data_IF_170169366344
#
_entry.id   IF_170169366344
#
_cell.length_a   1.000
_cell.length_b   1.000
_cell.length_c   1.000
_cell.angle_alpha   90.00
_cell.angle_beta   90.00
_cell.angle_gamma   90.00
#
_symmetry.space_group_name_H-M   'P 1'
#
loop_
_entity.id
_entity.type
_entity.pdbx_description
1 polymer ?
#
# COMPACT_ATOMS: atom_id res chain seq x y z
N UNK A 1 -6.50 21.70 -8.80
CA UNK A 1 -7.58 20.57 -9.32
C UNK A 1 -7.38 19.00 -9.15
N UNK A 2 -7.15 18.19 -10.29
CA UNK A 2 -7.33 17.06 -10.35
C UNK A 2 -6.90 16.18 -9.30
N UNK A 3 -5.38 16.57 -8.89
CA UNK A 3 -4.31 16.05 -7.87
C UNK A 3 -5.19 16.36 -6.08
N UNK A 4 -5.95 17.12 -6.47
CA UNK A 4 -6.62 17.59 -5.22
C UNK A 4 -7.73 16.75 -4.71
N UNK A 5 -8.98 16.56 -6.67
CA UNK A 5 -9.69 15.09 -6.36
C UNK A 5 -9.32 13.93 -6.28
N UNK A 6 -7.72 13.56 -6.77
CA UNK A 6 -7.38 11.81 -6.34
C UNK A 6 -7.00 12.35 -5.26
N UNK A 7 -6.62 12.96 -4.07
CA UNK A 7 -6.20 13.21 -2.67
C UNK A 7 -7.54 13.04 -2.28
N UNK A 8 -8.48 13.96 -2.19
CA UNK A 8 -9.73 13.69 -1.58
C UNK A 8 -10.56 12.09 -1.52
N UNK A 9 -10.54 11.47 -2.72
CA UNK A 9 -11.08 10.12 -3.05
C UNK A 9 -10.33 9.18 -2.32
N UNK A 10 -9.05 9.51 -1.43
CA UNK A 10 -8.34 8.13 -0.27
C UNK A 10 -9.50 8.00 0.57
N UNK A 11 -10.68 9.14 0.56
CA UNK A 11 -11.86 9.19 2.12
C UNK A 11 -12.37 7.89 1.66
N UNK A 12 -12.60 7.90 0.43
CA UNK A 12 -13.59 6.82 0.25
C UNK A 12 -13.19 5.30 0.37
N UNK A 13 -11.63 4.89 0.66
CA UNK A 13 -11.21 4.17 0.75
C UNK A 13 -10.47 3.23 -0.03
N UNK A 14 -9.59 2.56 -0.23
CA UNK A 14 -8.21 2.32 -0.95
C UNK A 14 -7.34 0.90 -0.37
N UNK A 15 -6.10 0.34 -1.00
CA UNK A 15 -5.57 -1.06 -0.71
C UNK A 15 -4.97 -0.50 1.05
N UNK A 16 -4.52 0.79 0.97
CA UNK A 16 -3.97 1.08 2.62
C UNK A 16 -4.65 1.73 3.68
N UNK A 17 -5.75 2.10 3.21
CA UNK A 17 -6.37 3.23 4.17
C UNK A 17 -7.89 2.44 4.11
N UNK A 18 -8.74 1.86 5.25
CA UNK A 18 -10.15 2.07 5.39
C UNK A 18 -10.76 3.27 4.42
N UNK A 19 -12.00 2.80 4.20
CA UNK A 19 -13.03 3.68 4.00
C UNK A 19 -13.20 4.89 4.91
N UNK A 20 -13.36 6.21 5.13
CA UNK A 20 -14.20 6.77 6.27
C UNK A 20 -15.52 6.71 6.31
N UNK A 21 -16.24 6.40 7.52
CA UNK A 21 -17.72 5.76 7.80
C UNK A 21 -18.81 6.60 6.93
N UNK A 22 -18.39 8.13 6.74
CA UNK A 22 -19.53 8.58 6.17
C UNK A 22 -19.73 9.01 4.35
N UNK A 23 -18.74 7.90 3.96
CA UNK A 23 -18.46 7.77 2.34
C UNK A 23 -18.81 6.42 2.21
N UNK A 24 -19.18 6.32 0.85
CA UNK A 24 -19.64 5.35 0.21
C UNK A 24 -20.48 5.45 -1.44
N UNK A 25 -19.26 5.05 -2.30
CA UNK A 25 -19.60 5.74 -3.48
C UNK A 25 -21.39 5.07 -4.00
N UNK A 26 -21.82 4.27 -3.31
CA UNK A 26 -23.13 3.73 -3.48
C UNK A 26 -24.11 4.93 -3.01
N UNK A 27 -23.38 6.26 -2.77
CA UNK A 27 -24.41 7.13 -1.92
C UNK A 27 -23.99 9.00 -2.38
N UNK A 28 -23.39 8.38 -3.52
CA UNK A 28 -22.77 9.32 -4.51
C UNK A 28 -21.78 10.43 -3.42
N UNK A 29 -21.16 9.66 -3.05
CA UNK A 29 -19.61 10.36 -2.50
C UNK A 29 -18.53 11.15 -3.13
N UNK A 30 -18.88 10.60 -4.70
CA UNK A 30 -17.67 11.23 -5.22
C UNK A 30 -17.97 12.63 -5.69
N UNK A 31 -19.67 12.55 -6.26
CA UNK A 31 -20.34 13.96 -5.98
C UNK A 31 -20.11 14.83 -5.23
N UNK A 32 -20.84 14.46 -4.15
CA UNK A 32 -20.23 15.10 -2.29
C UNK A 32 -19.00 15.66 -2.31
N UNK A 33 -18.02 14.77 -2.74
CA UNK A 33 -16.46 15.17 -1.96
C UNK A 33 -16.13 15.86 -3.17
N UNK A 34 -16.10 16.00 -4.60
CA UNK A 34 -15.91 17.17 -5.57
C UNK A 34 -16.84 18.59 -4.99
N UNK A 35 -17.90 18.62 -4.87
CA UNK A 35 -18.66 19.76 -4.75
C UNK A 35 -18.02 20.45 -3.76
N UNK A 36 -18.00 19.38 -2.90
CA UNK A 36 -16.96 20.33 -1.39
C UNK A 36 -15.81 20.86 -1.70
N UNK A 37 -15.12 20.01 -2.59
CA UNK A 37 -13.91 20.52 -3.11
C UNK A 37 -13.57 21.69 -3.98
N UNK A 38 -14.80 22.06 -4.74
CA UNK A 38 -14.94 22.85 -5.35
C UNK A 38 -15.09 24.15 -4.57
N UNK A 39 -16.43 24.18 -3.51
CA UNK A 39 -16.57 24.89 -2.48
C UNK A 39 -15.81 25.49 -1.78
N UNK A 40 -14.96 24.13 -1.51
CA UNK A 40 -13.58 24.49 -0.51
C UNK A 40 -12.80 26.32 -1.49
N UNK A 41 -12.41 25.38 -2.77
CA UNK A 41 -11.15 26.42 -3.90
C UNK A 41 -12.18 27.45 -3.79
N UNK A 42 -13.12 27.67 -4.14
CA UNK A 42 -13.87 29.57 -4.15
C UNK A 42 -13.78 30.10 -2.73
N UNK A 43 -13.64 29.61 -1.81
CA UNK A 43 -13.86 30.16 -0.48
C UNK A 43 -12.26 30.40 -0.39
N UNK A 44 -11.56 29.39 -0.52
CA UNK A 44 -10.03 29.78 -0.18
C UNK A 44 -9.22 30.54 -1.18
N UNK A 45 -9.20 30.28 -2.40
CA UNK A 45 -8.48 30.36 -3.53
C UNK A 45 -7.13 30.01 -3.23
N UNK A 46 -7.32 28.76 -2.90
CA UNK A 46 -5.87 28.01 -3.20
C UNK A 46 -6.23 26.77 -3.04
N UNK A 47 -5.47 25.41 -3.67
CA UNK A 47 -5.59 23.93 -3.23
C UNK A 47 -5.03 23.31 -1.93
N UNK A 48 -5.38 22.34 -2.17
CA UNK A 48 -5.16 21.51 -1.09
C UNK A 48 -3.77 20.61 -1.20
N UNK A 49 -3.01 20.36 -2.31
CA UNK A 49 -2.12 20.20 -3.00
C UNK A 49 -1.22 21.01 -3.74
N UNK A 50 -0.05 21.55 -3.34
CA UNK A 50 0.52 22.60 -4.06
C UNK A 50 0.98 21.92 -5.08
N UNK A 51 1.87 23.18 -6.46
CA UNK A 51 2.56 22.53 -7.43
C UNK A 51 4.26 22.22 -7.28
N UNK A 52 4.27 22.21 -5.46
CA UNK A 52 5.96 21.92 -4.98
C UNK A 52 5.38 20.13 -4.69
N UNK A 53 4.24 19.54 -4.94
CA UNK A 53 4.20 18.12 -4.42
C UNK A 53 3.73 18.36 -2.96
N UNK A 54 3.35 19.38 -2.20
CA UNK A 54 3.42 19.45 -0.48
C UNK A 54 1.95 19.41 -0.53
N UNK A 55 1.56 18.74 0.42
CA UNK A 55 -0.16 18.95 1.00
C UNK A 55 -0.28 20.80 2.29
N UNK A 56 -1.46 21.46 1.60
CA UNK A 56 -2.17 22.63 2.03
C UNK A 56 -3.10 22.80 3.24
N UNK A 57 -1.82 22.41 4.72
CA UNK A 57 -2.88 21.52 5.83
C UNK A 57 -4.28 22.89 5.83
N UNK A 58 -3.26 23.60 5.77
CA UNK A 58 -4.65 25.16 6.05
C UNK A 58 -6.27 24.93 5.04
N UNK A 59 -5.89 24.61 4.34
CA UNK A 59 -7.04 24.48 2.83
C UNK A 59 -7.74 22.85 3.37
N UNK A 60 -6.74 22.45 3.59
CA UNK A 60 -6.75 20.39 4.11
C UNK A 60 -8.20 20.44 5.27
N UNK A 61 -7.68 21.50 6.61
CA UNK A 61 -8.27 21.57 6.99
C UNK A 61 -9.93 22.65 7.34
N UNK A 62 -9.72 23.05 6.16
CA UNK A 62 -11.48 24.04 5.96
C UNK A 62 -11.81 22.74 4.92
N UNK A 63 -11.48 22.13 4.76
CA UNK A 63 -12.49 20.97 3.46
C UNK A 63 -12.82 19.63 4.99
N UNK A 64 -11.74 19.29 5.89
CA UNK A 64 -12.84 18.38 6.54
C UNK A 64 -13.54 19.04 7.32
N UNK A 65 -13.26 20.61 7.89
CA UNK A 65 -14.25 20.96 8.51
C UNK A 65 -16.15 20.86 7.83
N UNK A 66 -15.73 21.35 6.50
CA UNK A 66 -16.81 21.27 5.59
C UNK A 66 -17.37 20.04 5.55
N UNK A 67 -17.03 19.18 5.40
CA UNK A 67 -17.46 17.64 5.20
C UNK A 67 -17.88 17.40 6.67
N UNK A 68 -17.40 17.33 7.50
CA UNK A 68 -17.73 17.03 9.09
C UNK A 68 -19.12 17.79 8.85
N UNK A 69 -19.86 18.83 8.74
CA UNK A 69 -20.44 19.42 9.08
C UNK A 69 -21.84 18.58 8.58
N UNK A 70 -21.71 17.73 7.29
CA UNK A 70 -22.66 16.79 6.78
C UNK A 70 -22.64 15.28 6.90
N UNK A 71 -21.58 15.21 7.92
CA UNK A 71 -21.51 13.59 7.80
C UNK A 71 -22.61 13.00 8.42
N UNK A 72 -22.84 13.38 10.11
CA UNK A 72 -24.39 12.77 9.81
C UNK A 72 -25.39 12.61 8.75
N UNK A 73 -25.29 13.30 8.09
CA UNK A 73 -26.40 13.59 7.17
C UNK A 73 -26.36 12.54 5.76
N UNK A 74 -24.33 12.18 5.87
CA UNK A 74 -24.36 11.09 5.22
C UNK A 74 -24.25 9.68 5.53
N UNK A 75 -24.11 9.51 6.64
CA UNK A 75 -24.27 8.39 7.70
C UNK A 75 -26.23 7.65 7.48
N UNK A 76 -27.10 8.82 7.53
CA UNK A 76 -28.74 8.65 7.93
C UNK A 76 -28.37 7.99 6.29
N UNK A 77 -27.78 8.40 5.22
CA UNK A 77 -28.25 8.12 4.20
C UNK A 77 -27.73 6.55 3.62
N UNK A 78 -26.13 6.50 4.04
CA UNK A 78 -25.90 5.46 3.87
C UNK A 78 -26.78 4.12 4.48
N UNK A 79 -27.02 4.92 5.89
CA UNK A 79 -27.60 3.77 6.56
C UNK A 79 -29.16 3.02 6.17
N UNK A 80 -29.77 3.90 5.77
CA UNK A 80 -30.81 3.75 4.96
C UNK A 80 -30.53 3.00 3.28
N UNK A 81 -29.72 3.13 2.61
CA UNK A 81 -29.15 2.51 1.65
C UNK A 81 -28.64 0.70 1.99
N UNK A 82 -28.20 0.70 2.63
CA UNK A 82 -27.52 -0.51 3.77
C UNK A 82 -29.05 -1.44 3.78
N UNK A 83 -29.97 -0.91 4.81
CA UNK A 83 -31.21 -1.73 5.38
C UNK A 83 -31.97 -1.65 3.92
N UNK A 84 -32.24 -0.90 3.05
CA UNK A 84 -32.49 -1.51 1.19
C UNK A 84 -31.99 -2.94 1.43
N UNK A 85 -31.15 -3.60 1.13
CA UNK A 85 -30.44 -4.25 0.73
C UNK A 85 -29.64 -5.91 1.26
N UNK A 86 -29.80 -5.59 2.91
CA UNK A 86 -28.89 -6.21 3.58
C UNK A 86 -30.09 -7.74 3.72
N UNK A 87 -29.32 -8.77 4.28
CA UNK A 87 -30.10 -9.94 5.26
C UNK A 87 -30.33 -9.31 6.79
N UNK A 88 -31.32 -9.67 7.52
CA UNK A 88 -31.46 -9.61 8.57
C UNK A 88 -30.37 -9.91 9.49
N UNK A 89 -29.79 -9.32 10.41
CA UNK A 89 -29.06 -9.92 11.41
C UNK A 89 -27.23 -8.63 11.49
N UNK A 90 -27.75 -8.23 11.00
CA UNK A 90 -26.21 -7.06 10.85
C UNK A 90 -26.38 -6.15 11.85
N UNK A 91 -24.85 -6.19 12.49
CA UNK A 91 -24.98 -4.89 13.80
C UNK A 91 -25.03 -3.86 13.29
N UNK A 92 -25.98 -3.07 13.78
CA UNK A 92 -26.29 -1.57 13.53
C UNK A 92 -26.05 -0.79 14.73
N UNK A 93 -24.72 0.09 14.28
CA UNK A 93 -24.17 1.33 15.07
C UNK A 93 -24.69 2.64 14.62
N UNK A 94 -25.66 3.40 15.54
CA UNK A 94 -26.39 4.85 14.45
C UNK A 94 -25.12 5.93 14.62
N UNK A 95 -23.82 5.73 13.35
CA UNK A 95 -23.52 6.49 13.69
C UNK A 95 -23.91 8.19 13.75
N UNK A 96 -24.61 8.69 13.07
CA UNK A 96 -25.27 9.84 13.32
C UNK A 96 -25.62 10.62 14.66
N UNK A 97 -25.48 9.39 16.10
CA UNK A 97 -25.48 10.26 16.98
C UNK A 97 -24.14 9.68 18.08
N UNK A 98 -24.20 10.54 19.14
CA UNK A 98 -23.12 10.64 20.12
C UNK A 98 -23.19 9.33 19.98
N UNK A 99 -24.11 8.06 20.91
CA UNK A 99 -23.66 7.21 21.58
C UNK A 99 -23.29 6.33 20.94
N UNK A 100 -23.64 6.93 18.98
CA UNK A 100 -23.67 5.41 17.98
C UNK A 100 -22.04 5.65 18.02
N UNK A 101 -21.48 6.96 17.57
CA UNK A 101 -19.93 7.30 17.71
C UNK A 101 -19.56 6.99 18.71
N UNK A 102 -19.12 6.69 19.76
CA UNK A 102 -18.79 6.84 20.90
C UNK A 102 -18.64 5.13 20.67
N UNK A 103 -19.71 4.08 20.89
CA UNK A 103 -19.88 3.20 20.82
C UNK A 103 -19.18 2.64 19.67
N UNK A 104 -18.88 3.12 18.27
CA UNK A 104 -18.30 2.56 17.28
C UNK A 104 -16.55 2.65 17.54
N UNK A 105 -16.17 3.88 18.10
CA UNK A 105 -14.55 3.86 18.82
C UNK A 105 -14.13 2.88 19.79
N UNK A 106 -15.10 2.67 20.75
CA UNK A 106 -14.77 1.57 21.91
C UNK A 106 -15.00 0.37 20.96
N UNK A 107 -15.58 -0.29 20.02
CA UNK A 107 -16.32 -1.76 19.61
C UNK A 107 -15.01 -1.84 18.55
N UNK A 108 -14.90 -0.72 17.54
CA UNK A 108 -14.27 -0.89 16.12
C UNK A 108 -12.80 -0.69 16.54
N UNK A 109 -12.48 0.47 16.98
CA UNK A 109 -10.78 1.11 17.45
C UNK A 109 -10.64 0.83 18.51
N UNK A 110 -11.33 0.55 19.46
CA UNK A 110 -10.40 0.06 21.10
C UNK A 110 -10.19 1.50 21.69
N UNK A 111 -10.95 2.52 20.79
CA UNK A 111 -10.35 3.99 21.88
C UNK A 111 -10.95 4.34 23.05
N UNK A 112 -9.98 4.79 24.28
CA UNK A 112 -10.83 4.54 25.54
C UNK A 112 -10.87 6.02 25.63
N UNK A 113 -10.52 7.13 25.17
CA UNK A 113 -10.22 8.50 25.22
C UNK A 113 -9.96 9.00 24.35
N UNK A 114 -9.80 10.57 24.57
CA UNK A 114 -9.77 11.67 23.49
C UNK A 114 -8.67 11.16 22.52
N UNK A 115 -7.52 11.26 23.49
CA UNK A 115 -5.94 10.68 22.62
C UNK A 115 -5.90 9.45 21.63
N UNK A 116 -6.37 8.55 22.41
CA UNK A 116 -6.67 7.52 21.16
C UNK A 116 -6.91 7.61 20.07
N UNK A 117 -8.34 8.42 19.83
CA UNK A 117 -9.05 9.09 19.02
C UNK A 117 -8.06 9.74 17.97
N UNK A 118 -7.74 10.93 19.08
CA UNK A 118 -6.20 11.70 17.59
C UNK A 118 -5.41 10.98 17.12
N UNK A 119 -4.97 10.03 18.25
CA UNK A 119 -3.96 8.95 17.65
C UNK A 119 -3.87 8.37 15.98
N UNK A 120 -5.29 7.90 16.32
CA UNK A 120 -5.60 6.98 14.63
C UNK A 120 -6.24 8.00 13.87
N UNK A 121 -6.69 8.91 14.08
CA UNK A 121 -6.57 10.61 13.34
C UNK A 121 -5.49 10.74 12.91
N UNK A 122 -4.44 10.89 13.55
CA UNK A 122 -3.28 11.22 13.32
C UNK A 122 -2.32 10.11 12.47
N UNK A 123 -2.76 8.92 12.44
CA UNK A 123 -2.63 7.90 11.55
C UNK A 123 -3.20 7.57 10.11
N UNK A 124 -4.31 7.95 10.63
CA UNK A 124 -5.31 8.20 9.51
C UNK A 124 -5.16 9.19 7.92
N UNK A 125 -4.42 10.51 8.90
CA UNK A 125 -4.30 11.63 7.78
C UNK A 125 -2.58 11.49 7.87
N UNK A 126 -1.35 11.40 8.24
CA UNK A 126 0.22 10.12 7.85
C UNK A 126 -0.74 9.16 6.83
N UNK A 127 -1.31 8.27 6.71
CA UNK A 127 -1.39 7.33 5.36
C UNK A 127 -2.09 8.35 4.42
N UNK A 128 -2.75 9.05 4.42
CA UNK A 128 -3.25 9.88 2.95
C UNK A 128 -1.56 10.85 2.73
N UNK A 129 -0.86 11.19 3.36
CA UNK A 129 0.15 11.59 2.99
C UNK A 129 1.21 10.85 2.46
N UNK A 130 1.29 9.74 2.98
CA UNK A 130 2.14 8.40 2.32
C UNK A 130 1.08 7.90 1.35
N UNK A 131 0.03 7.71 0.92
CA UNK A 131 -0.38 7.54 -0.55
C UNK A 131 -0.05 8.71 -1.40
N UNK A 132 -0.40 9.63 -1.54
CA UNK A 132 0.07 11.16 -2.11
C UNK A 132 1.51 10.67 -2.29
N UNK A 133 2.57 10.32 -1.67
CA UNK A 133 3.93 10.30 -1.85
C UNK A 133 3.82 9.21 -3.07
N UNK A 134 3.21 8.08 -2.87
CA UNK A 134 3.40 6.84 -3.12
C UNK A 134 2.90 7.40 -4.97
N UNK A 135 1.78 7.80 -5.16
CA UNK A 135 1.04 7.57 -6.30
C UNK A 135 1.74 9.22 -6.87
N UNK A 136 2.27 10.47 -6.25
CA UNK A 136 2.43 11.36 -6.74
C UNK A 136 3.92 12.05 -7.08
N UNK A 137 4.54 11.68 -5.67
CA UNK A 137 5.54 11.94 -5.30
C UNK A 137 6.94 10.78 -6.19
N UNK A 138 6.09 9.55 -5.99
CA UNK A 138 7.21 8.24 -6.77
C UNK A 138 8.09 8.05 -5.09
N UNK A 139 7.14 8.21 -3.86
CA UNK A 139 8.32 7.84 -2.85
C UNK A 139 7.75 7.33 -2.21
N UNK A 140 7.79 6.02 -1.64
CA UNK A 140 7.53 4.93 -0.74
C UNK A 140 8.32 4.62 0.73
N UNK A 141 7.46 5.55 1.72
CA UNK A 141 7.62 4.92 3.21
C UNK A 141 7.75 3.41 3.68
N UNK A 142 8.71 2.38 3.39
CA UNK A 142 8.52 0.86 3.24
C UNK A 142 8.16 0.33 4.99
N UNK A 143 8.22 1.11 5.83
CA UNK A 143 8.06 1.10 6.95
C UNK A 143 6.51 1.40 7.97
N UNK A 144 5.71 2.32 6.82
CA UNK A 144 4.66 2.62 7.45
C UNK A 144 3.90 1.99 7.50
N UNK A 145 2.72 1.62 7.99
CA UNK A 145 1.56 0.37 7.87
C UNK A 145 0.43 1.46 8.80
N UNK A 146 -0.74 1.63 8.66
CA UNK A 146 -2.24 2.23 8.99
C UNK A 146 -2.40 0.58 10.39
N UNK A 147 -2.38 1.56 11.58
CA UNK A 147 -2.03 0.32 12.57
C UNK A 147 -3.63 -0.39 13.31
N UNK A 148 -4.81 0.00 12.24
CA UNK A 148 -6.11 0.10 12.76
C UNK A 148 -6.71 -0.93 11.42
N UNK A 149 -8.11 -1.64 11.90
CA UNK A 149 -9.00 -2.40 10.80
C UNK A 149 -10.28 -1.39 10.42
N UNK A 150 -10.04 -0.27 11.19
CA UNK A 150 -11.55 1.02 10.51
C UNK A 150 -10.82 2.26 10.53
N UNK A 151 -11.37 3.44 10.38
CA UNK A 151 -11.39 4.50 10.04
C UNK A 151 -11.97 5.44 10.93
N UNK A 152 -11.38 6.48 11.74
CA UNK A 152 -11.84 7.37 12.48
C UNK A 152 -13.12 8.23 11.67
N UNK A 153 -13.87 9.39 12.04
CA UNK A 153 -14.89 10.01 11.70
C UNK A 153 -13.86 11.52 11.33
N UNK A 154 -14.64 12.29 10.14
CA UNK A 154 -14.05 13.15 9.68
C UNK A 154 -13.64 14.48 10.39
N UNK A 155 -14.70 14.63 11.23
CA UNK A 155 -14.65 16.29 12.57
C UNK A 155 -13.06 15.58 13.27
N UNK A 156 -13.15 14.28 13.76
CA UNK A 156 -11.78 14.39 14.64
C UNK A 156 -10.47 14.61 13.40
N UNK A 157 -10.13 13.81 12.31
CA UNK A 157 -9.52 14.55 11.42
C UNK A 157 -9.51 16.22 11.14
N UNK A 158 -10.40 16.50 11.50
CA UNK A 158 -10.23 18.15 11.28
C UNK A 158 -9.66 18.75 12.62
N UNK A 159 -9.72 17.90 13.36
CA UNK A 159 -9.15 18.49 14.92
C UNK A 159 -7.58 18.07 14.77
N UNK A 160 -7.06 17.41 14.08
CA UNK A 160 -5.46 17.12 14.44
C UNK A 160 -4.57 17.65 12.46
N UNK A 161 -5.76 18.02 12.02
CA UNK A 161 -4.77 17.43 10.53
C UNK A 161 -3.94 18.68 10.36
N UNK A 162 -3.29 19.67 11.43
CA UNK A 162 -1.72 20.15 11.73
C UNK A 162 -1.15 19.74 12.78
N UNK A 163 -1.57 18.42 13.25
CA UNK A 163 -0.26 17.47 13.79
C UNK A 163 1.01 16.92 13.21
N UNK A 164 1.93 17.12 14.06
CA UNK A 164 3.25 16.61 12.86
C UNK A 164 2.85 15.01 13.12
N UNK A 165 3.35 14.95 11.55
CA UNK A 165 3.30 13.30 10.89
C UNK A 165 4.38 13.30 10.84
N UNK A 166 4.57 11.70 11.13
CA UNK A 166 5.98 11.07 10.77
C UNK A 166 6.49 9.96 10.05
N UNK A 167 7.03 9.67 8.83
CA UNK A 167 6.79 8.88 7.78
C UNK A 167 8.04 8.30 8.24
N UNK A 168 8.84 7.20 8.84
CA UNK A 168 9.43 6.36 8.94
C UNK A 168 10.21 5.86 7.73
N UNK A 169 11.23 6.38 6.94
CA UNK A 169 11.79 5.82 5.80
C UNK A 169 12.25 4.46 5.90
N UNK A 170 12.49 2.99 5.20
CA UNK A 170 13.01 2.30 4.70
C UNK A 170 13.35 1.92 3.63
N UNK A 171 14.08 0.14 3.76
CA UNK A 171 13.99 -0.45 2.46
C UNK A 171 12.86 -1.48 2.07
N UNK A 172 12.52 -1.82 1.05
CA UNK A 172 11.74 -3.23 1.21
C UNK A 172 12.03 -4.37 1.87
N UNK A 173 11.32 -4.58 1.72
CA UNK A 173 11.59 -6.37 2.59
C UNK A 173 12.40 -7.52 1.61
N UNK A 174 12.99 -8.10 2.03
CA UNK A 174 13.66 -9.45 1.59
C UNK A 174 12.54 -10.43 0.96
N UNK A 175 12.42 -11.25 -0.09
CA UNK A 175 11.43 -11.91 -0.36
C UNK A 175 11.15 -12.93 0.15
N UNK A 176 12.05 -13.12 1.55
CA UNK A 176 11.25 -14.31 2.60
C UNK A 176 10.72 -13.39 3.64
N UNK A 177 11.54 -12.29 3.94
CA UNK A 177 10.66 -11.43 4.62
C UNK A 177 9.19 -11.49 4.42
N UNK A 178 9.07 -10.86 3.30
CA UNK A 178 7.84 -10.72 3.25
C UNK A 178 6.96 -12.06 3.71
N UNK A 179 7.45 -13.44 2.30
CA UNK A 179 6.73 -14.27 2.95
C UNK A 179 6.24 -14.50 4.25
N UNK A 180 7.35 -14.46 4.84
CA UNK A 180 6.88 -14.70 6.61
C UNK A 180 6.10 -13.66 7.43
N UNK A 181 5.46 -12.19 6.30
CA UNK A 181 4.53 -11.48 7.13
C UNK A 181 3.31 -10.96 6.42
N UNK A 182 3.42 -11.98 5.12
CA UNK A 182 1.93 -12.18 4.29
C UNK A 182 1.35 -13.40 4.43
N UNK A 183 1.93 -14.73 4.32
CA UNK A 183 1.90 -16.26 3.90
C UNK A 183 0.84 -16.70 5.38
N UNK A 184 0.22 -17.36 5.06
CA UNK A 184 -0.58 -17.50 6.37
C UNK A 184 -0.33 -19.18 6.63
N UNK A 185 -0.95 -20.05 7.44
CA UNK A 185 -0.28 -20.94 8.12
C UNK A 185 -0.32 -21.93 7.26
N UNK A 186 -1.46 -21.91 6.35
CA UNK A 186 -1.78 -23.16 5.63
C UNK A 186 -0.93 -22.89 4.42
N UNK A 187 -0.73 -22.17 4.13
CA UNK A 187 0.31 -22.11 2.74
C UNK A 187 1.71 -21.97 2.92
N UNK A 188 2.01 -22.51 4.50
CA UNK A 188 3.84 -22.35 4.88
C UNK A 188 4.74 -23.10 3.80
N UNK A 189 3.86 -24.08 2.99
CA UNK A 189 5.08 -24.97 1.89
C UNK A 189 5.83 -24.28 1.33
N UNK A 190 4.92 -22.94 0.90
CA UNK A 190 6.03 -21.97 0.07
C UNK A 190 6.60 -21.38 0.75
N UNK A 191 7.00 -21.05 1.93
CA UNK A 191 7.85 -20.66 2.43
C UNK A 191 9.65 -21.76 2.66
N UNK A 192 10.31 -21.46 3.00
CA UNK A 192 11.73 -22.20 3.16
C UNK A 192 11.09 -23.17 4.01
N UNK A 193 11.73 -24.14 4.27
CA UNK A 193 11.17 -25.34 5.19
C UNK A 193 12.18 -24.56 6.46
N UNK A 194 13.32 -24.44 6.65
CA UNK A 194 14.32 -23.77 7.46
C UNK A 194 13.40 -22.41 8.51
N UNK A 195 12.53 -21.92 7.59
CA UNK A 195 11.84 -20.70 8.02
C UNK A 195 10.32 -21.55 9.06
N UNK A 196 9.76 -22.05 8.67
CA UNK A 196 8.44 -22.74 8.90
C UNK A 196 8.73 -23.19 10.28
N UNK A 197 9.31 -23.20 11.98
CA UNK A 197 9.26 -22.89 12.88
C UNK A 197 9.02 -21.87 13.31
N UNK A 198 9.00 -20.47 12.29
CA UNK A 198 8.52 -19.78 12.96
C UNK A 198 7.19 -19.06 13.46
N UNK A 199 6.73 -20.25 12.35
CA UNK A 199 4.92 -19.89 12.66
C UNK A 199 4.33 -20.68 13.63
N UNK A 200 4.93 -21.21 14.43
CA UNK A 200 5.32 -22.19 15.82
C UNK A 200 5.09 -21.24 16.59
N UNK A 201 6.28 -20.82 16.63
CA UNK A 201 7.06 -19.47 17.77
C UNK A 201 6.09 -18.34 18.11
N UNK A 202 5.38 -17.62 16.63
CA UNK A 202 4.48 -16.61 16.59
C UNK A 202 2.97 -17.26 16.29
N UNK A 203 2.79 -18.30 17.02
CA UNK A 203 1.43 -18.82 16.73
C UNK A 203 0.35 -17.48 16.71
N UNK A 204 0.43 -16.63 17.69
CA UNK A 204 -0.65 -15.77 17.70
C UNK A 204 -0.69 -14.85 17.03
N UNK A 205 0.44 -14.98 15.95
CA UNK A 205 0.19 -13.95 14.24
C UNK A 205 -0.29 -14.61 13.42
N UNK A 206 -0.23 -16.39 13.36
CA UNK A 206 -0.86 -16.83 12.33
C UNK A 206 -2.18 -17.65 12.77
N UNK A 207 -3.14 -17.18 12.92
CA UNK A 207 -4.24 -17.98 13.48
C UNK A 207 -4.76 -18.52 12.10
N UNK A 208 -5.48 -19.90 12.59
CA UNK A 208 -5.83 -20.65 11.55
C UNK A 208 -7.40 -20.80 11.47
N UNK A 209 -7.98 -19.74 12.07
CA UNK A 209 -9.50 -19.12 11.74
C UNK A 209 -9.16 -17.64 12.30
N UNK A 210 -9.67 -16.88 11.32
CA UNK A 210 -10.04 -15.36 11.22
C UNK A 210 -11.25 -14.86 11.71
N UNK A 211 -11.95 -13.97 12.28
CA UNK A 211 -13.14 -13.64 12.43
C UNK A 211 -13.11 -12.66 11.66
N UNK A 212 -14.83 -12.06 10.64
CA UNK A 212 -14.63 -10.89 9.98
C UNK A 212 -15.78 -10.14 10.65
N UNK A 213 -15.65 -8.86 10.14
CA UNK A 213 -16.67 -8.18 10.36
C UNK A 213 -17.18 -7.41 9.36
N UNK A 214 -18.34 -7.50 9.19
CA UNK A 214 -19.11 -6.90 7.89
C UNK A 214 -20.29 -5.42 8.44
N UNK A 215 -19.39 -4.80 9.43
CA UNK A 215 -19.63 -3.45 10.28
C UNK A 215 -20.11 -2.75 8.98
N UNK A 216 -21.31 -1.98 8.49
CA UNK A 216 -21.46 -1.19 7.62
C UNK A 216 -20.73 -1.40 6.04
N UNK A 217 -20.85 -3.10 6.15
CA UNK A 217 -21.17 -3.48 4.11
C UNK A 217 -22.07 -4.63 4.02
N UNK A 218 -22.26 -4.60 2.69
CA UNK A 218 -23.27 -4.96 1.76
C UNK A 218 -22.95 -6.41 1.53
N UNK A 219 -21.78 -6.47 1.20
CA UNK A 219 -21.75 -7.99 0.98
C UNK A 219 -20.42 -9.05 1.70
N UNK A 220 -20.63 -9.96 2.12
CA UNK A 220 -19.50 -10.97 2.82
C UNK A 220 -18.70 -10.71 2.63
N UNK A 221 -18.08 -10.60 1.77
CA UNK A 221 -16.66 -10.70 1.03
C UNK A 221 -16.40 -9.52 1.24
N UNK A 222 -17.15 -8.15 1.44
CA UNK A 222 -16.15 -6.94 1.53
C UNK A 222 -16.07 -6.93 3.37
N UNK A 223 -16.38 -7.74 3.79
CA UNK A 223 -15.96 -7.62 5.48
C UNK A 223 -14.72 -7.76 6.03
N UNK A 224 -14.54 -6.71 7.25
CA UNK A 224 -12.98 -6.53 7.46
C UNK A 224 -12.65 -7.73 8.07
N UNK A 225 -11.59 -8.13 7.75
CA UNK A 225 -10.84 -9.42 8.36
C UNK A 225 -10.16 -9.02 9.31
N UNK A 226 -10.58 -9.43 10.71
CA UNK A 226 -9.84 -8.97 11.69
C UNK A 226 -8.55 -9.52 12.10
N UNK A 227 -7.65 -9.84 11.84
CA UNK A 227 -5.90 -10.28 11.89
C UNK A 227 -5.20 -9.38 12.67
N UNK A 228 -4.37 -10.01 13.65
CA UNK A 228 -4.03 -9.85 15.08
C UNK A 228 -2.50 -8.37 14.58
N UNK A 229 -2.79 -7.71 15.43
CA UNK A 229 -1.16 -7.32 14.40
C UNK A 229 0.20 -7.22 14.81
N UNK A 230 0.33 -7.48 13.30
CA UNK A 230 1.63 -8.78 13.42
C UNK A 230 3.09 -7.63 14.86
N UNK A 231 4.09 -7.94 14.72
CA UNK A 231 5.43 -7.41 15.43
C UNK A 231 6.63 -7.71 14.39
N UNK A 232 6.23 -7.47 13.60
CA UNK A 232 6.81 -7.37 12.03
C UNK A 232 8.18 -7.52 12.76
N UNK A 233 8.61 -6.87 13.76
CA UNK A 233 10.39 -6.59 13.99
C UNK A 233 10.56 -8.00 14.87
N UNK A 234 9.88 -8.36 15.73
CA UNK A 234 10.25 -9.44 16.37
C UNK A 234 10.46 -11.21 15.31
N UNK A 235 9.37 -11.04 14.79
CA UNK A 235 9.57 -12.12 13.77
C UNK A 235 10.77 -11.58 12.37
N UNK A 236 11.11 -11.07 12.14
CA UNK A 236 12.56 -10.34 11.47
C UNK A 236 13.64 -10.49 12.26
N UNK A 237 13.74 -10.60 13.35
CA UNK A 237 14.62 -10.75 14.26
C UNK A 237 14.99 -12.13 14.28
N UNK A 238 13.75 -13.11 14.32
CA UNK A 238 14.25 -14.80 14.65
C UNK A 238 14.97 -15.20 13.42
N UNK A 239 13.68 -14.67 12.37
CA UNK A 239 14.24 -14.74 10.68
C UNK A 239 16.21 -14.82 10.58
N UNK A 240 16.53 -13.64 11.15
CA UNK A 240 18.39 -13.23 11.17
C UNK A 240 19.41 -14.29 11.47
N UNK A 241 18.56 -15.14 12.40
CA UNK A 241 19.13 -16.02 13.17
C UNK A 241 19.57 -17.19 12.16
N UNK A 242 18.90 -17.57 10.98
CA UNK A 242 18.67 -18.68 9.87
C UNK A 242 18.95 -18.24 8.41
N UNK A 243 19.09 -16.90 8.48
CA UNK A 243 19.43 -16.51 7.02
C UNK A 243 21.13 -17.31 6.62
N UNK A 244 21.86 -17.06 7.79
CA UNK A 244 23.06 -17.90 7.28
C UNK A 244 23.25 -19.16 6.69
N UNK A 245 22.48 -20.04 7.44
CA UNK A 245 22.55 -21.04 6.66
C UNK A 245 21.51 -21.92 5.65
N UNK A 246 21.11 -20.44 5.09
CA UNK A 246 20.56 -21.29 4.33
C UNK A 246 21.23 -21.39 2.51
N UNK A 247 21.17 -21.94 2.04
CA UNK A 247 21.78 -22.54 0.56
C UNK A 247 22.04 -21.26 -0.36
N UNK A 248 22.91 -21.71 -1.18
CA UNK A 248 23.31 -20.44 -2.79
C UNK A 248 21.72 -20.62 -2.95
N UNK A 249 21.15 -21.20 -3.63
CA UNK A 249 19.69 -20.70 -4.71
C UNK A 249 19.11 -20.06 -4.05
N UNK A 250 18.66 -20.43 -2.28
CA UNK A 250 17.86 -19.43 -1.72
C UNK A 250 18.24 -18.28 -1.39
N UNK A 251 19.22 -18.23 -1.08
CA UNK A 251 20.10 -16.58 -0.89
C UNK A 251 20.00 -16.20 -2.16
N UNK A 252 19.94 -16.49 -3.34
CA UNK A 252 19.83 -15.79 -4.54
C UNK A 252 18.80 -15.31 -4.89
N UNK A 253 17.82 -16.92 -4.56
CA UNK A 253 16.19 -15.72 -4.73
C UNK A 253 15.52 -15.38 -3.56
N UNK A 254 16.51 -14.56 -2.48
CA UNK A 254 16.31 -14.13 -1.70
C UNK A 254 16.70 -12.84 -1.61
N UNK A 255 17.76 -12.32 -2.97
CA UNK A 255 18.25 -11.30 -3.07
C UNK A 255 17.56 -10.09 -4.01
N UNK A 256 17.79 -8.54 -3.98
CA UNK A 256 17.35 -7.91 -4.96
C UNK A 256 17.99 -8.19 -5.99
N UNK A 257 17.08 -8.15 -7.25
CA UNK A 257 17.85 -8.31 -8.54
C UNK A 257 17.11 -7.05 -9.19
N UNK A 258 17.77 -6.37 -10.51
CA UNK A 258 17.43 -5.39 -11.63
C UNK A 258 16.89 -6.10 -12.57
N UNK A 259 16.09 -5.12 -13.13
CA UNK A 259 15.30 -5.51 -14.38
C UNK A 259 16.31 -5.56 -15.75
N UNK A 260 15.98 -6.89 -16.57
CA UNK A 260 16.38 -7.38 -17.40
C UNK A 260 15.86 -6.37 -19.02
N UNK A 261 16.51 -6.12 -19.95
CA UNK A 261 16.53 -5.48 -20.96
C UNK A 261 17.40 -6.43 -22.18
N UNK A 262 16.20 -6.86 -22.99
CA UNK A 262 16.62 -7.81 -23.78
C UNK A 262 16.61 -7.40 -25.51
N UNK A 263 17.73 -7.11 -26.14
CA UNK A 263 17.82 -6.36 -27.11
C UNK A 263 18.25 -7.58 -27.99
N UNK A 264 17.03 -6.61 -29.31
CA UNK A 264 17.70 -7.72 -30.88
C UNK A 264 18.08 -6.54 -31.67
N UNK A 265 19.03 -5.89 -31.55
CA UNK A 265 19.41 -4.72 -32.43
C UNK A 265 20.97 -5.20 -32.24
N UNK A 266 21.87 -5.47 -33.90
CA UNK A 266 22.74 -5.73 -34.27
C UNK A 266 24.24 -4.85 -33.74
N UNK A 267 23.68 -3.43 -33.51
CA UNK A 267 24.91 -2.48 -33.09
C UNK A 267 24.70 -2.11 -31.67
N UNK A 268 23.92 -2.82 -31.20
CA UNK A 268 23.25 -2.22 -29.65
C UNK A 268 23.95 -4.00 -29.18
N UNK A 269 24.06 -4.94 -29.62
CA UNK A 269 24.71 -6.34 -29.21
C UNK A 269 25.88 -5.72 -29.37
N UNK A 270 26.70 -5.92 -30.33
CA UNK A 270 27.89 -5.35 -30.63
C UNK A 270 28.44 -4.11 -29.33
N UNK A 271 28.00 -3.34 -28.58
CA UNK A 271 28.03 -2.21 -27.99
C UNK A 271 27.96 -3.04 -26.42
N UNK A 272 27.57 -3.97 -26.29
CA UNK A 272 26.99 -4.39 -25.67
C UNK A 272 28.00 -5.73 -24.86
N UNK A 273 28.40 -6.50 -25.91
CA UNK A 273 29.54 -7.59 -25.92
C UNK A 273 30.85 -7.26 -24.91
N UNK A 274 31.13 -5.93 -24.97
CA UNK A 274 32.25 -5.01 -24.17
C UNK A 274 31.83 -5.06 -22.67
N UNK A 275 30.29 -5.71 -22.19
CA UNK A 275 30.24 -5.97 -20.77
C UNK A 275 30.93 -7.48 -20.02
N UNK A 276 30.88 -8.03 -21.11
CA UNK A 276 31.18 -9.55 -20.89
C UNK A 276 32.56 -9.59 -21.18
N UNK A 277 33.10 -9.52 -22.68
CA UNK A 277 34.11 -10.20 -23.12
C UNK A 277 35.46 -8.63 -22.83
N UNK A 278 35.22 -7.55 -22.81
CA UNK A 278 36.15 -6.44 -22.38
C UNK A 278 35.77 -6.27 -20.65
N UNK A 279 35.51 -6.87 -20.02
CA UNK A 279 34.06 -6.60 -18.03
C UNK A 279 34.66 -5.61 -18.47
N UNK A 280 33.90 -4.90 -19.10
CA UNK A 280 33.36 -3.23 -18.20
C UNK A 280 32.14 -3.53 -17.17
N UNK A 281 32.50 -2.76 -16.35
CA UNK A 281 31.56 -2.96 -15.26
C UNK A 281 30.31 -2.16 -15.96
N UNK A 282 30.15 -1.36 -16.52
CA UNK A 282 28.53 -0.88 -17.10
C UNK A 282 28.79 -0.35 -18.54
N UNK A 283 27.41 -0.06 -19.31
CA UNK A 283 27.36 0.91 -20.87
C UNK A 283 26.43 1.96 -20.49
N UNK A 284 26.90 2.73 -21.08
CA UNK A 284 25.32 3.85 -20.94
C UNK A 284 24.93 3.69 -22.19
N UNK A 285 23.54 3.71 -22.14
CA UNK A 285 22.61 3.32 -23.33
C UNK A 285 21.13 4.89 -23.56
N UNK A 286 21.19 5.59 -24.28
CA UNK A 286 19.69 6.12 -24.48
C UNK A 286 18.92 5.50 -26.03
N UNK A 287 17.94 5.17 -25.20
CA UNK A 287 16.57 4.36 -25.82
C UNK A 287 15.76 5.21 -25.64
N UNK A 288 15.19 5.97 -26.65
CA UNK A 288 13.73 6.70 -26.91
C UNK A 288 14.04 8.09 -25.85
N UNK A 289 14.87 8.37 -25.90
CA UNK A 289 15.13 9.68 -24.97
C UNK A 289 15.60 9.48 -23.62
N UNK A 290 15.64 8.20 -23.03
CA UNK A 290 15.42 7.51 -21.42
C UNK A 290 17.08 7.18 -21.66
N UNK A 291 17.81 7.41 -20.71
CA UNK A 291 19.16 7.31 -20.18
C UNK A 291 19.64 5.98 -19.45
N UNK A 292 19.90 5.04 -19.59
CA UNK A 292 19.74 3.70 -19.11
C UNK A 292 21.53 3.59 -18.14
N UNK A 293 21.71 2.98 -17.44
CA UNK A 293 23.01 2.40 -17.08
C UNK A 293 22.80 0.97 -17.10
N UNK A 294 23.48 0.02 -18.32
CA UNK A 294 23.29 -1.49 -18.08
C UNK A 294 24.48 -2.18 -17.50
N UNK A 295 24.59 -3.05 -17.29
CA UNK A 295 24.98 -4.20 -16.05
C UNK A 295 25.69 -6.00 -17.06
N UNK A 296 26.57 -6.28 -17.03
CA UNK A 296 26.48 -7.91 -17.31
C UNK A 296 25.01 -8.56 -16.46
N UNK A 297 24.75 -9.57 -17.14
CA UNK A 297 23.44 -10.52 -16.93
C UNK A 297 24.65 -11.57 -16.21
N UNK A 298 24.59 -12.15 -15.21
CA UNK A 298 24.81 -13.53 -14.97
C UNK A 298 24.89 -15.25 -15.71
N UNK A 299 23.03 -15.15 -15.90
CA UNK A 299 22.72 -15.82 -16.59
C UNK A 299 22.61 -15.82 -18.11
N UNK A 300 23.67 -14.62 -19.22
CA UNK A 300 22.87 -14.22 -20.36
C UNK A 300 23.47 -15.51 -21.04
N UNK A 301 22.39 -15.76 -22.12
CA UNK A 301 22.42 -16.69 -23.66
C UNK A 301 23.36 -15.74 -24.65
N UNK A 302 24.04 -16.31 -25.13
CA UNK A 302 25.02 -15.35 -26.30
C UNK A 302 24.36 -15.40 -27.46
N UNK A 303 23.83 -14.27 -28.61
CA UNK A 303 23.60 -14.53 -30.12
C UNK A 303 24.12 -15.91 -30.27
N UNK A 304 23.66 -16.68 -31.58
CA UNK A 304 23.74 -17.80 -31.54
C UNK A 304 23.98 -19.15 -31.12
N UNK A 305 23.85 -18.93 -29.18
CA UNK A 305 23.46 -19.79 -28.87
C UNK A 305 22.15 -20.68 -28.78
N UNK A 306 22.45 -22.44 -28.64
CA UNK A 306 20.96 -22.82 -28.57
C UNK A 306 20.05 -22.48 -27.45
N UNK A 307 19.31 -22.20 -27.50
CA UNK A 307 18.35 -22.31 -26.07
C UNK A 307 16.92 -23.47 -25.92
N UNK A 308 16.99 -23.81 -25.71
CA UNK A 308 15.83 -24.86 -25.56
C UNK A 308 15.01 -24.54 -24.69
N UNK A 309 13.11 -24.87 -25.35
CA UNK A 309 12.16 -24.76 -24.38
C UNK A 309 11.03 -25.22 -25.02
N UNK A 310 10.31 -26.25 -23.96
CA UNK A 310 9.62 -27.08 -24.48
C UNK A 310 9.70 -28.24 -25.60
N UNK A 311 11.01 -29.08 -25.57
CA UNK A 311 10.73 -29.72 -26.81
C UNK A 311 11.34 -29.30 -28.07
N UNK A 312 11.67 -28.05 -28.36
CA UNK A 312 12.36 -26.82 -29.38
C UNK A 312 13.19 -26.70 -29.15
N UNK A 313 14.13 -26.02 -30.06
CA UNK A 313 15.99 -26.08 -30.09
C UNK A 313 15.45 -24.53 -30.96
N UNK A 314 16.05 -23.28 -30.25
CA UNK A 314 15.70 -21.96 -31.08
C UNK A 314 17.13 -21.59 -30.98
N UNK A 315 17.78 -20.88 -32.30
CA UNK A 315 19.25 -20.15 -31.86
C UNK A 315 18.82 -18.50 -31.37
N UNK A 316 19.44 -18.35 -30.33
CA UNK A 316 18.96 -16.93 -29.34
C UNK A 316 19.58 -15.99 -30.83
N UNK A 317 18.72 -14.95 -31.12
CA UNK A 317 18.87 -13.38 -31.57
C UNK A 317 19.45 -12.22 -30.73
N UNK A 318 19.56 -12.70 -29.43
CA UNK A 318 19.33 -11.49 -28.08
C UNK A 318 20.52 -11.67 -27.25
N UNK A 319 20.17 -10.46 -26.57
CA UNK A 319 21.56 -10.35 -25.49
C UNK A 319 20.50 -9.60 -24.59
N UNK A 320 20.90 -10.42 -23.50
CA UNK A 320 19.86 -10.04 -21.71
C UNK A 320 20.90 -9.48 -21.00
N UNK A 321 20.84 -8.66 -20.17
CA UNK A 321 21.75 -7.40 -19.90
C UNK A 321 20.59 -6.73 -18.37
N UNK A 322 21.43 -6.62 -17.25
CA UNK A 322 20.76 -5.89 -16.06
C UNK A 322 20.21 -4.52 -16.40
N UNK A 323 19.58 -3.53 -16.07
CA UNK A 323 19.23 -1.99 -16.33
C UNK A 323 18.91 -1.29 -15.32
N UNK A 324 19.24 0.27 -14.85
CA UNK A 324 18.63 0.96 -14.25
C UNK A 324 18.53 2.09 -14.73
N UNK A 325 17.30 2.62 -15.04
CA UNK A 325 17.41 4.15 -15.09
C UNK A 325 18.02 5.60 -14.50
N UNK A 326 18.15 6.52 -14.94
CA UNK A 326 18.90 7.71 -14.09
C UNK A 326 18.52 9.26 -15.12
#
# INVERSE_FOLDING_TARGET
MLTDWVFMCFLIGNDFLPGIPCVDIKISSIETLTNLLCKNYLKCNDFITTNQKMINFHILEKYFISLSRIEDSLYISKTKMLNKSCEAGREEIPLHTYHGKAKYYSTKLYANNQDDIDNIAIEYITGMIWIYNYYINGRTDWQWVYPYHFAPFVADLAKVVRANFSLKRGSPLHPFEQLLVVIPPQSQNLVVEKLRYIYNKFKIYYPTEVKSDSFDKYLTWTSVVLLPHMNSKAILNEYKKVINDLTAQELLRNSKEMDLLIVNDENLIEKLKGLYFDFKPAVKLNLEGINYSVFAHYNVKYPNEEVNSNFKSFKNKTISVRFESF
#
